data_IF_437755626040
#
_entry.id   IF_437755626040
#
_cell.length_a   1.000
_cell.length_b   1.000
_cell.length_c   1.000
_cell.angle_alpha   90.00
_cell.angle_beta   90.00
_cell.angle_gamma   90.00
#
_symmetry.space_group_name_H-M   'P 1'
#
loop_
_entity.id
_entity.type
_entity.pdbx_description
1 polymer ?
#
# COMPACT_ATOMS: atom_id res chain seq x y z
N UNK A 1 2.25 17.10 22.37
CA UNK A 1 2.96 15.38 21.82
C UNK A 1 2.15 14.65 20.90
N UNK A 2 3.21 14.13 19.63
CA UNK A 2 2.03 12.97 18.50
C UNK A 2 2.41 12.11 19.19
N UNK A 3 1.37 11.23 19.26
CA UNK A 3 0.77 10.01 20.12
C UNK A 3 0.94 8.91 18.73
N UNK A 4 0.61 9.40 17.62
CA UNK A 4 0.31 8.25 16.36
C UNK A 4 0.80 8.78 15.30
N UNK A 5 1.18 8.41 14.09
CA UNK A 5 1.43 8.68 12.90
C UNK A 5 0.83 8.44 11.48
N UNK A 6 0.21 8.79 10.52
CA UNK A 6 -0.38 8.63 9.38
C UNK A 6 0.86 8.77 7.85
N UNK A 7 0.75 7.27 8.09
CA UNK A 7 2.21 7.29 6.76
C UNK A 7 1.70 6.72 5.51
N UNK A 8 2.02 7.70 4.08
CA UNK A 8 1.37 7.51 3.06
C UNK A 8 2.40 7.49 2.55
N UNK A 9 2.75 6.14 1.76
CA UNK A 9 3.95 6.65 0.96
C UNK A 9 3.78 7.07 -0.25
N UNK A 10 2.43 7.27 -1.09
CA UNK A 10 2.57 7.91 -2.45
C UNK A 10 3.09 9.77 -2.07
N UNK A 11 2.92 10.27 -0.90
CA UNK A 11 3.45 11.22 -0.64
C UNK A 11 5.42 11.25 0.30
N UNK A 12 5.60 10.42 0.12
CA UNK A 12 6.88 10.41 0.75
C UNK A 12 8.33 9.65 -0.67
N UNK A 13 8.07 10.18 -1.07
CA UNK A 13 8.73 9.06 -2.15
C UNK A 13 8.86 8.30 -2.33
N UNK A 14 7.72 7.16 -1.73
CA UNK A 14 7.76 5.40 -2.08
C UNK A 14 8.09 4.63 -0.75
N UNK A 15 8.49 3.56 -1.48
CA UNK A 15 8.11 2.41 -0.14
C UNK A 15 9.45 2.50 0.81
N UNK A 16 10.71 2.49 0.69
CA UNK A 16 11.95 2.80 1.37
C UNK A 16 11.70 3.82 2.11
N UNK A 17 11.23 5.08 1.70
CA UNK A 17 10.75 5.97 2.70
C UNK A 17 9.99 5.69 3.93
N UNK A 18 8.57 5.42 3.21
CA UNK A 18 7.54 4.83 4.34
C UNK A 18 7.96 3.49 5.13
N UNK A 19 9.01 2.98 4.78
CA UNK A 19 9.52 1.61 5.67
C UNK A 19 10.39 2.56 6.74
N UNK A 20 11.14 3.16 6.05
CA UNK A 20 11.94 4.15 7.17
C UNK A 20 11.68 4.51 8.26
N UNK A 21 10.30 5.22 7.61
CA UNK A 21 9.04 5.74 8.89
C UNK A 21 8.28 5.10 9.70
N UNK A 22 8.27 3.91 9.12
CA UNK A 22 7.63 3.17 10.56
C UNK A 22 8.33 2.60 10.99
N UNK A 23 9.71 2.21 10.58
CA UNK A 23 10.79 1.44 11.67
C UNK A 23 10.67 2.53 12.45
N UNK A 24 11.21 3.55 12.54
CA UNK A 24 11.21 4.43 13.36
C UNK A 24 10.08 4.58 14.74
N UNK A 25 8.97 4.61 14.06
CA UNK A 25 8.04 4.42 14.76
C UNK A 25 8.04 3.71 15.88
N UNK A 26 8.09 2.36 14.84
CA UNK A 26 8.46 0.56 16.09
C UNK A 26 9.55 1.08 16.50
N UNK A 27 11.11 2.06 16.62
CA UNK A 27 11.71 2.38 17.73
C UNK A 27 11.70 3.16 18.78
N UNK A 28 10.20 4.00 18.63
CA UNK A 28 9.87 5.12 19.30
C UNK A 28 8.44 4.56 20.17
N UNK A 29 7.55 3.10 19.83
CA UNK A 29 6.54 3.08 20.06
C UNK A 29 5.77 4.00 19.80
N UNK A 30 5.25 4.14 18.91
CA UNK A 30 4.59 5.05 18.48
C UNK A 30 3.22 4.24 17.33
N UNK A 31 2.12 4.75 18.02
CA UNK A 31 0.91 4.08 17.32
C UNK A 31 1.39 4.06 15.50
N UNK A 32 1.36 3.83 14.60
CA UNK A 32 0.92 4.13 13.44
C UNK A 32 -0.57 3.57 12.48
N UNK A 33 -0.90 4.70 11.23
CA UNK A 33 -1.55 4.20 10.35
C UNK A 33 -0.72 4.39 9.32
N UNK A 34 -1.15 2.68 8.40
CA UNK A 34 -0.84 3.06 6.87
C UNK A 34 -1.76 3.44 5.83
N UNK A 35 -2.09 4.53 5.03
CA UNK A 35 -2.99 4.50 4.19
C UNK A 35 -2.55 5.44 2.96
N UNK A 36 -3.22 5.16 2.06
CA UNK A 36 -3.22 5.64 0.62
C UNK A 36 -4.04 6.90 0.34
N UNK A 37 -3.93 7.66 -0.50
CA UNK A 37 -4.45 8.69 -1.50
C UNK A 37 -5.64 7.51 -2.10
N UNK A 38 -7.02 7.38 -2.05
CA UNK A 38 -7.67 6.67 -2.89
C UNK A 38 -7.05 6.71 -4.34
N UNK A 39 -6.76 5.08 -3.69
CA UNK A 39 -5.32 4.62 -5.19
C UNK A 39 -5.79 3.60 -5.70
N UNK A 40 -5.55 2.81 -6.96
CA UNK A 40 -5.80 1.33 -7.46
C UNK A 40 -5.13 0.63 -6.83
N UNK A 41 -5.01 -0.64 -7.55
CA UNK A 41 -4.45 -1.79 -6.60
C UNK A 41 -2.83 -1.67 -6.43
N UNK A 42 -2.19 -1.71 -6.95
CA UNK A 42 -1.19 -1.58 -7.33
C UNK A 42 -0.74 -0.84 -5.54
N UNK A 43 -0.86 0.53 -5.63
CA UNK A 43 -1.06 0.98 -5.06
C UNK A 43 -1.37 0.79 -3.08
N UNK A 44 -2.45 -0.28 -3.39
CA UNK A 44 -2.90 -0.82 -2.35
C UNK A 44 -1.91 -1.90 -1.55
N UNK A 45 -1.29 -2.65 -2.72
CA UNK A 45 -1.05 -4.18 -2.58
C UNK A 45 0.34 -3.14 -1.95
N UNK A 46 1.00 -2.41 -2.93
CA UNK A 46 2.16 -1.68 -1.77
C UNK A 46 2.12 -1.04 0.10
N UNK A 47 0.65 -0.99 0.06
CA UNK A 47 0.52 0.19 1.42
C UNK A 47 0.31 -0.92 2.38
N UNK A 48 -0.40 -2.48 2.21
CA UNK A 48 -0.47 -3.71 2.62
C UNK A 48 0.49 -4.26 2.87
N UNK A 49 1.56 -4.60 2.02
CA UNK A 49 2.84 -4.92 1.85
C UNK A 49 3.92 -4.35 3.68
N UNK A 50 3.26 -3.36 2.74
CA UNK A 50 4.56 -2.18 4.02
C UNK A 50 3.27 -2.47 5.43
N UNK A 51 2.09 -2.41 5.50
CA UNK A 51 1.54 -3.04 7.16
C UNK A 51 2.18 -4.08 7.42
N UNK A 52 1.57 -5.01 6.84
CA UNK A 52 2.59 -6.13 7.39
C UNK A 52 3.40 -6.24 8.45
N UNK A 53 4.48 -5.31 7.49
CA UNK A 53 6.15 -5.19 8.49
C UNK A 53 5.81 -4.85 9.82
N UNK A 54 4.42 -4.12 9.73
CA UNK A 54 4.40 -3.57 11.50
C UNK A 54 3.95 -4.57 12.56
N UNK A 55 4.51 -4.12 13.59
CA UNK A 55 3.94 -4.94 14.80
C UNK A 55 2.43 -4.54 15.37
N UNK A 56 1.62 -5.74 15.55
CA UNK A 56 0.30 -5.51 15.55
C UNK A 56 -0.89 -4.86 16.14
N UNK A 57 0.30 -4.35 17.63
CA UNK A 57 0.08 -3.26 18.57
C UNK A 57 0.11 -2.03 18.38
N UNK A 58 0.92 -1.77 17.15
CA UNK A 58 1.40 -0.38 16.53
C UNK A 58 0.56 -0.38 15.87
N UNK A 59 0.51 -1.04 15.04
CA UNK A 59 -1.02 -1.06 13.73
C UNK A 59 -1.84 -0.70 14.29
N UNK A 60 -2.66 0.90 14.36
CA UNK A 60 -3.89 1.46 14.51
C UNK A 60 -5.15 0.83 13.40
N UNK A 61 -5.05 1.00 12.36
CA UNK A 61 -5.91 0.36 11.43
C UNK A 61 -5.18 0.95 9.78
N UNK A 62 -5.15 -0.40 8.90
CA UNK A 62 -4.73 0.17 7.44
C UNK A 62 -6.18 0.40 6.77
N UNK A 63 -5.95 1.56 6.11
CA UNK A 63 -7.14 2.34 5.19
C UNK A 63 -6.78 2.00 3.73
N UNK A 64 -8.29 1.14 2.88
CA UNK A 64 -8.06 0.96 1.68
C UNK A 64 -9.29 1.82 1.38
N UNK A 65 -9.18 3.12 0.76
CA UNK A 65 -10.26 3.72 0.20
C UNK A 65 -10.66 3.81 -1.22
N UNK A 66 -10.05 2.63 -2.14
CA UNK A 66 -10.21 2.11 -3.05
C UNK A 66 -11.62 2.17 -3.37
N UNK A 67 -12.20 1.33 -3.27
CA UNK A 67 -13.74 0.76 -3.02
C UNK A 67 -14.39 2.09 -3.86
N UNK A 68 -14.61 3.41 -3.45
CA UNK A 68 -15.21 4.69 -4.39
C UNK A 68 -14.60 4.98 -5.89
N UNK A 69 -13.09 4.35 -6.09
CA UNK A 69 -12.76 4.42 -6.94
C UNK A 69 -12.56 3.56 -7.88
N UNK A 70 -12.73 2.19 -7.47
CA UNK A 70 -13.55 0.99 -8.78
C UNK A 70 -13.46 1.36 -10.15
N UNK A 71 -12.37 0.83 -10.90
CA UNK A 71 -12.65 1.53 -12.27
C UNK A 71 -12.93 -0.17 -12.95
N UNK A 72 -13.31 -0.25 -13.89
CA UNK A 72 -13.63 -1.30 -15.09
C UNK A 72 -12.16 -2.09 -15.06
N UNK A 73 -10.85 -1.29 -15.00
CA UNK A 73 -9.57 -1.66 -15.07
C UNK A 73 -8.63 -2.49 -14.18
N UNK A 74 -9.78 -2.39 -13.00
CA UNK A 74 -8.96 -2.12 -11.87
C UNK A 74 -9.22 -4.12 -11.95
N UNK A 75 -7.87 -4.40 -11.06
CA UNK A 75 -7.56 -6.13 -11.63
C UNK A 75 -8.39 -6.17 -10.22
N UNK A 76 -9.63 -6.60 -10.73
CA UNK A 76 -10.81 -7.38 -10.04
C UNK A 76 -10.08 -9.29 -8.90
N UNK A 77 -10.17 -8.87 -8.10
CA UNK A 77 -10.09 -10.33 -7.61
C UNK A 77 -8.64 -10.24 -6.99
N UNK A 78 -8.25 -9.38 -7.19
CA UNK A 78 -6.19 -9.43 -6.87
C UNK A 78 -6.06 -8.80 -5.26
N UNK A 79 -7.31 -8.19 -4.81
CA UNK A 79 -6.99 -7.83 -3.26
C UNK A 79 -8.49 -8.28 -2.74
N UNK A 80 -8.32 -9.13 -1.70
CA UNK A 80 -9.47 -9.11 -1.35
C UNK A 80 -10.18 -9.19 -0.33
N UNK A 81 -11.24 -8.72 -0.03
CA UNK A 81 -11.70 -8.26 1.29
C UNK A 81 -12.50 -9.98 2.08
N UNK A 82 -11.99 -9.75 3.47
CA UNK A 82 -12.64 -10.33 3.99
C UNK A 82 -13.38 -10.12 5.42
N UNK A 83 -14.65 -9.30 4.92
CA UNK A 83 -15.18 -8.72 5.58
C UNK A 83 -14.68 -7.44 6.02
N UNK A 84 -13.99 -7.19 7.65
CA UNK A 84 -13.13 -6.13 7.69
C UNK A 84 -11.98 -5.90 7.60
N UNK A 85 -11.48 -7.00 6.98
CA UNK A 85 -10.13 -7.67 6.32
C UNK A 85 -9.83 -7.42 5.88
N UNK A 86 -8.43 -6.97 4.56
CA UNK A 86 -7.93 -6.96 3.67
C UNK A 86 -6.09 -7.40 4.12
N UNK A 87 -5.72 -8.31 3.17
CA UNK A 87 -4.58 -8.93 2.99
C UNK A 87 -3.76 -8.28 1.82
N UNK A 88 -2.44 -8.64 1.39
CA UNK A 88 -1.83 -8.48 0.32
C UNK A 88 -1.78 -9.28 -0.10
N UNK A 89 -1.91 -9.35 -1.58
CA UNK A 89 -1.43 -10.30 -2.94
C UNK A 89 -0.58 -11.00 -2.30
N UNK A 90 -0.31 -12.13 -2.89
CA UNK A 90 0.79 -13.64 -2.83
C UNK A 90 1.46 -13.48 -4.02
N UNK A 91 2.94 -13.64 -4.06
CA UNK A 91 3.53 -13.59 -5.75
C UNK A 91 5.06 -12.77 -5.32
N UNK A 92 5.79 -12.46 -6.24
CA UNK A 92 6.93 -11.83 -6.32
C UNK A 92 6.37 -10.59 -6.21
N UNK A 93 7.31 -9.48 -5.93
CA UNK A 93 7.02 -7.97 -5.94
C UNK A 93 5.89 -8.09 -5.12
N UNK A 94 4.79 -6.87 -5.87
CA UNK A 94 3.59 -6.97 -5.31
C UNK A 94 2.74 -7.52 -5.26
N UNK A 95 2.95 -9.04 -5.34
CA UNK A 95 2.23 -10.17 -6.00
C UNK A 95 0.92 -9.96 -7.26
N UNK A 96 0.96 -8.63 -7.48
CA UNK A 96 0.27 -8.18 -8.73
C UNK A 96 0.60 -8.36 -10.16
N UNK A 97 0.13 -8.83 -11.25
CA UNK A 97 0.34 -9.14 -12.91
C UNK A 97 -0.60 -7.99 -13.08
N UNK A 98 -0.04 -7.07 -13.78
CA UNK A 98 -0.95 -6.08 -14.87
C UNK A 98 -0.84 -6.77 -16.05
N UNK A 99 -2.38 -6.79 -16.95
CA UNK A 99 -2.18 -7.02 -18.66
C UNK A 99 -1.56 -5.80 -19.01
N UNK A 100 -1.41 -6.68 -20.29
CA UNK A 100 -0.46 -5.64 -21.52
C UNK A 100 -0.65 -4.32 -21.38
N UNK A 101 -2.27 -4.74 -21.55
CA UNK A 101 -2.83 -3.05 -22.25
C UNK A 101 -3.59 -2.04 -21.08
N UNK A 102 -3.15 -2.42 -19.63
CA UNK A 102 -3.89 -1.55 -18.68
C UNK A 102 -3.28 0.06 -18.23
N UNK A 103 -2.04 -0.11 -19.02
CA UNK A 103 -0.72 0.74 -18.52
C UNK A 103 -0.89 1.56 -19.83
N UNK A 104 -1.13 1.19 -21.07
CA UNK A 104 -1.12 1.94 -22.12
C UNK A 104 0.20 2.10 -23.03
N UNK A 105 0.63 2.64 -24.05
CA UNK A 105 2.26 3.10 -24.46
C UNK A 105 3.36 3.26 -23.16
N UNK A 106 4.18 3.26 -23.43
CA UNK A 106 4.89 3.43 -22.62
C UNK A 106 4.97 5.64 -22.35
N UNK A 107 5.55 6.40 -22.17
CA UNK A 107 6.21 7.57 -22.48
C UNK A 107 7.12 7.44 -22.42
N UNK A 108 8.21 6.85 -21.80
CA UNK A 108 9.57 6.70 -22.16
C UNK A 108 9.90 5.15 -20.97
N UNK A 109 11.21 4.81 -22.03
CA UNK A 109 11.38 3.89 -21.45
C UNK A 109 13.00 3.63 -21.35
N UNK A 110 13.27 3.46 -20.19
CA UNK A 110 14.98 3.45 -19.60
C UNK A 110 15.42 1.77 -19.56
N UNK A 111 16.70 1.60 -20.65
CA UNK A 111 17.19 0.07 -20.73
C UNK A 111 18.36 0.72 -19.46
N UNK A 112 18.45 -0.66 -19.37
CA UNK A 112 20.09 -0.53 -17.94
C UNK A 112 21.15 -1.03 -18.56
#
# INVERSE_FOLDING_TARGET
LVSSLCIKPAFLGGLTVARNIRDYCVTKGMKMRIDGPWCGDIATAAILHLALGAPPDLLIAGCDLREPLVREQDLKGVIRFDGCRIGPPSGPGLGITLPDNVMGDPDAIFSL
#
